data_IF_923421368978
#
_entry.id   IF_923421368978
#
_cell.length_a   1.000
_cell.length_b   1.000
_cell.length_c   1.000
_cell.angle_alpha   90.00
_cell.angle_beta   90.00
_cell.angle_gamma   90.00
#
_symmetry.space_group_name_H-M   'P 1'
#
loop_
_entity.id
_entity.type
_entity.pdbx_description
1 polymer ?
#
# COMPACT_ATOMS: atom_id res chain seq x y z
N UNK A 1 -7.50 8.42 5.04
CA UNK A 1 -6.70 7.38 5.45
C UNK A 1 -5.44 7.19 5.05
N UNK A 2 -4.61 7.10 5.84
CA UNK A 2 -3.15 6.95 4.98
C UNK A 2 -2.94 5.58 4.93
N UNK A 3 -2.59 4.42 4.17
CA UNK A 3 -2.57 3.31 4.14
C UNK A 3 -0.36 3.07 3.85
N UNK A 4 0.17 2.20 4.94
CA UNK A 4 1.20 1.77 4.91
C UNK A 4 1.24 0.44 5.13
N UNK A 5 2.26 -0.37 4.56
CA UNK A 5 2.46 -1.56 4.96
C UNK A 5 2.89 -1.82 6.36
N UNK A 6 2.51 -2.92 7.47
CA UNK A 6 2.82 -2.90 8.02
C UNK A 6 3.98 -3.81 8.99
N UNK A 7 5.22 -3.59 7.93
CA UNK A 7 5.86 -4.56 8.08
C UNK A 7 5.98 -6.12 8.64
N UNK A 8 4.59 -6.90 7.64
CA UNK A 8 5.04 -7.96 8.46
C UNK A 8 5.54 -8.81 7.89
N UNK A 9 6.68 -10.44 8.27
CA UNK A 9 7.57 -10.84 8.08
C UNK A 9 7.35 -12.11 7.39
N UNK A 10 5.91 -12.35 7.32
CA UNK A 10 5.40 -13.96 7.07
C UNK A 10 5.16 -13.92 5.43
N UNK A 11 4.90 -14.89 4.85
CA UNK A 11 5.26 -15.42 3.59
C UNK A 11 3.83 -14.90 2.65
N UNK A 12 2.68 -14.26 3.41
CA UNK A 12 1.60 -14.09 2.99
C UNK A 12 0.43 -13.55 4.33
N UNK A 13 -0.42 -13.23 3.87
CA UNK A 13 -1.55 -11.88 4.37
C UNK A 13 -1.03 -10.87 5.27
N UNK A 14 -0.12 -10.20 4.37
CA UNK A 14 0.40 -8.88 4.83
C UNK A 14 -0.38 -7.81 4.38
N UNK A 15 -1.48 -7.63 3.24
CA UNK A 15 -2.28 -6.76 3.23
C UNK A 15 -3.81 -7.86 3.54
N UNK A 16 -4.73 -6.09 3.14
CA UNK A 16 -5.84 -7.21 3.52
C UNK A 16 -6.75 -6.84 1.78
N UNK A 17 -6.99 -8.57 1.72
CA UNK A 17 -7.12 -8.77 0.71
C UNK A 17 -9.12 -8.86 0.29
N UNK A 18 -9.45 -8.96 1.90
CA UNK A 18 -11.32 -9.68 1.87
C UNK A 18 -12.26 -8.28 1.20
N UNK A 19 -12.77 -8.64 0.89
CA UNK A 19 -14.01 -7.59 0.20
C UNK A 19 -14.89 -7.02 0.99
N UNK A 20 -15.20 -8.02 2.56
CA UNK A 20 -15.66 -7.63 3.84
C UNK A 20 -15.68 -6.73 4.36
N UNK A 21 -13.92 -6.48 4.56
CA UNK A 21 -13.50 -6.06 5.12
C UNK A 21 -12.84 -4.27 4.80
N UNK A 22 -13.19 -4.30 3.68
CA UNK A 22 -13.19 -3.35 2.68
C UNK A 22 -14.16 -2.68 2.65
N UNK A 23 -15.54 -3.33 2.31
CA UNK A 23 -16.28 -2.48 2.30
C UNK A 23 -17.05 -1.25 3.01
N UNK A 24 -16.99 -1.27 4.78
CA UNK A 24 -17.26 -0.24 5.07
C UNK A 24 -16.33 1.09 4.78
N UNK A 25 -15.55 0.94 4.47
CA UNK A 25 -14.28 2.29 3.68
C UNK A 25 -15.43 3.54 2.98
N UNK A 26 -16.01 2.26 1.85
CA UNK A 26 -16.79 2.79 1.24
C UNK A 26 -18.04 3.67 1.47
N UNK A 27 -18.82 2.90 2.14
CA UNK A 27 -20.03 3.16 2.59
C UNK A 27 -19.74 4.88 3.89
N UNK A 28 -18.46 4.86 4.61
CA UNK A 28 -17.83 6.30 5.39
C UNK A 28 -17.48 6.88 4.76
N UNK A 29 -17.58 7.03 3.08
CA UNK A 29 -16.46 7.74 2.60
C UNK A 29 -15.53 8.47 2.59
N UNK A 30 -14.59 6.97 2.77
CA UNK A 30 -13.07 7.20 3.48
C UNK A 30 -12.24 7.03 2.14
N UNK A 31 -11.81 8.33 1.82
CA UNK A 31 -10.82 8.00 0.96
C UNK A 31 -9.47 7.41 1.37
N UNK A 32 -8.51 6.39 0.25
CA UNK A 32 -7.94 5.78 0.70
C UNK A 32 -6.68 6.86 0.16
N UNK A 33 -5.08 6.78 1.12
CA UNK A 33 -3.77 7.10 0.17
C UNK A 33 -3.01 5.76 0.48
N UNK A 34 -2.87 4.87 -0.46
CA UNK A 34 -1.66 3.87 -0.17
C UNK A 34 -0.39 4.42 -0.70
N UNK A 35 0.40 4.42 0.63
CA UNK A 35 2.39 4.98 0.01
C UNK A 35 3.10 3.96 0.20
N UNK A 36 3.31 3.46 -0.59
CA UNK A 36 4.51 1.99 -0.74
C UNK A 36 6.17 2.45 -1.47
N UNK A 37 7.06 1.72 -1.17
CA UNK A 37 8.20 2.05 -1.69
C UNK A 37 8.55 0.41 -2.52
N UNK A 38 9.69 0.65 -3.47
CA UNK A 38 9.88 -0.44 -4.24
C UNK A 38 10.43 -1.68 -3.42
N UNK A 39 10.90 -1.20 -2.25
CA UNK A 39 11.18 -2.58 -0.98
C UNK A 39 10.03 -3.29 -0.40
N UNK A 40 9.36 -2.37 -0.55
CA UNK A 40 7.70 -3.70 -0.42
C UNK A 40 7.15 -4.05 -2.09
N UNK A 41 7.00 -3.46 -2.61
CA UNK A 41 6.07 -3.66 -3.70
C UNK A 41 6.58 -4.53 -4.87
N UNK A 42 8.04 -3.91 -5.01
CA UNK A 42 8.55 -4.57 -6.45
C UNK A 42 9.34 -5.63 -5.53
N UNK A 43 9.79 -6.36 -4.37
CA UNK A 43 10.66 -7.04 -3.76
C UNK A 43 10.68 -8.29 -4.50
N UNK A 44 11.32 -8.69 -5.05
CA UNK A 44 11.57 -10.39 -6.13
C UNK A 44 11.83 -11.34 -4.93
N UNK A 45 12.53 -11.37 -3.71
CA UNK A 45 12.86 -11.71 -2.60
C UNK A 45 11.37 -12.15 -2.00
N UNK A 46 10.49 -11.03 -2.13
CA UNK A 46 8.99 -10.65 -1.37
C UNK A 46 7.69 -11.00 -2.17
N UNK A 47 7.67 -11.51 -3.02
CA UNK A 47 6.52 -10.98 -4.49
C UNK A 47 4.83 -11.08 -3.95
N UNK A 48 4.65 -11.43 -2.95
CA UNK A 48 2.91 -11.70 -2.63
C UNK A 48 3.35 -10.38 -2.04
N UNK A 49 4.26 -9.78 -0.93
CA UNK A 49 4.31 -8.05 -1.04
C UNK A 49 3.01 -7.03 -1.94
N UNK A 50 3.96 -7.37 -3.39
CA UNK A 50 3.24 -6.54 -4.38
C UNK A 50 2.03 -7.16 -5.10
N UNK A 51 1.76 -8.54 -4.80
CA UNK A 51 0.68 -8.97 -5.07
C UNK A 51 -0.40 -9.14 -4.19
N UNK A 52 -0.29 -8.91 -2.89
CA UNK A 52 -1.54 -8.44 -2.29
C UNK A 52 -2.14 -7.02 -2.41
N UNK A 53 -1.07 -6.09 -2.02
CA UNK A 53 -1.38 -4.91 -2.55
C UNK A 53 -1.89 -4.24 -3.29
N UNK A 54 -1.87 -4.95 -4.71
CA UNK A 54 -2.46 -5.18 -5.96
C UNK A 54 -3.44 -5.45 -5.79
N UNK A 55 -4.12 -6.82 -5.21
CA UNK A 55 -5.23 -7.11 -4.31
C UNK A 55 -6.44 -5.99 -4.06
N UNK A 56 -5.71 -5.67 -2.63
CA UNK A 56 -6.08 -4.01 -1.94
C UNK A 56 -6.50 -3.43 -2.72
N UNK A 57 -5.57 -2.70 -3.83
CA UNK A 57 -5.95 -1.52 -4.53
C UNK A 57 -7.17 -2.05 -5.28
N UNK A 58 -6.91 -2.92 -5.88
CA UNK A 58 -7.82 -3.26 -6.64
C UNK A 58 -9.60 -3.40 -6.91
N UNK A 59 -9.49 -4.25 -5.34
CA UNK A 59 -10.80 -4.47 -4.28
C UNK A 59 -11.22 -2.99 -4.23
N UNK A 60 -10.67 -2.04 -3.64
CA UNK A 60 -10.80 -0.73 -3.22
C UNK A 60 -11.74 -0.12 -4.82
N UNK A 61 -10.84 -0.10 -5.49
CA UNK A 61 -11.42 0.57 -6.48
C UNK A 61 -13.00 0.14 -7.15
N UNK A 62 -12.89 -1.43 -7.18
CA UNK A 62 -14.10 -2.04 -7.69
C UNK A 62 -15.39 -1.69 -6.64
N UNK A 63 -15.43 -1.18 -5.41
CA UNK A 63 -16.09 -0.84 -4.40
C UNK A 63 -16.13 0.15 -4.54
N UNK A 64 -15.40 1.22 -5.13
CA UNK A 64 -15.52 2.90 -5.72
C UNK A 64 -15.34 3.44 -4.77
N UNK A 65 -14.32 3.10 -3.89
CA UNK A 65 -13.72 3.93 -2.61
C UNK A 65 -12.43 5.14 -3.65
N UNK A 66 -12.45 5.91 -3.38
CA UNK A 66 -11.47 7.24 -3.39
C UNK A 66 -9.94 6.64 -3.38
N UNK A 67 -9.37 5.80 -4.11
CA UNK A 67 -7.98 5.78 -3.91
C UNK A 67 -6.85 6.41 -5.13
N UNK A 68 -6.16 6.72 -3.97
CA UNK A 68 -4.54 7.12 -4.39
C UNK A 68 -3.79 6.38 -4.09
N UNK A 69 -2.49 6.19 -5.03
CA UNK A 69 -1.02 5.08 -5.00
C UNK A 69 -0.09 6.17 -5.06
N UNK A 70 0.90 5.83 -4.23
CA UNK A 70 2.07 7.22 -4.37
C UNK A 70 3.06 6.10 -3.82
N UNK A 71 4.19 5.42 -4.94
CA UNK A 71 5.21 4.85 -4.70
C UNK A 71 6.12 5.75 -4.56
N UNK A 72 7.14 5.75 -3.71
CA UNK A 72 8.31 6.79 -3.32
C UNK A 72 9.81 5.90 -4.25
N UNK A 73 10.47 6.55 -4.53
CA UNK A 73 11.90 6.17 -4.90
C UNK A 73 11.47 5.20 -5.94
N UNK A 74 10.53 5.59 -6.83
CA UNK A 74 10.17 4.19 -8.03
C UNK A 74 11.81 3.81 -8.80
N UNK A 75 12.58 5.00 -9.55
CA UNK A 75 13.26 4.98 -10.20
C UNK A 75 14.83 4.49 -9.35
N UNK A 76 14.45 4.24 -7.93
CA UNK A 76 15.68 3.99 -7.47
C UNK A 76 15.80 2.87 -7.21
N UNK A 77 16.83 1.73 -7.14
CA UNK A 77 16.99 0.50 -6.87
C UNK A 77 16.14 0.15 -5.37
N UNK A 78 15.45 -1.07 -5.62
CA UNK A 78 14.22 -1.37 -3.83
C UNK A 78 15.49 -1.45 -2.94
N UNK A 79 15.64 -0.43 -1.67
CA UNK A 79 16.59 -0.49 -0.72
C UNK A 79 15.70 -0.42 0.66
N UNK A 80 16.13 -0.48 1.65
CA UNK A 80 15.27 -0.35 3.29
C UNK A 80 15.98 0.76 3.65
N UNK A 81 16.93 1.30 2.85
CA UNK A 81 17.14 3.12 3.15
C UNK A 81 16.43 3.83 2.80
N UNK A 82 15.93 3.35 1.67
CA UNK A 82 15.04 4.72 0.60
C UNK A 82 13.02 4.34 1.13
N UNK A 83 13.33 2.95 1.90
CA UNK A 83 12.07 2.53 2.67
C UNK A 83 11.92 3.60 3.70
N UNK A 84 12.69 3.61 4.32
CA UNK A 84 13.11 4.57 5.70
C UNK A 84 13.18 6.20 5.22
N UNK A 85 13.56 6.34 4.25
CA UNK A 85 13.59 8.00 3.81
C UNK A 85 12.09 8.66 3.55
N UNK A 86 10.87 8.24 3.12
CA UNK A 86 10.03 8.31 3.09
C UNK A 86 9.41 8.50 4.39
N UNK A 87 10.05 8.50 5.40
CA UNK A 87 9.64 9.30 6.63
C UNK A 87 9.90 10.50 6.61
N UNK A 88 10.77 11.27 5.93
CA UNK A 88 10.91 12.32 5.94
C UNK A 88 10.50 13.41 4.94
N UNK A 89 9.96 12.48 3.61
CA UNK A 89 9.04 12.83 2.88
C UNK A 89 8.03 13.05 2.62
N UNK A 90 7.30 12.20 3.41
CA UNK A 90 5.77 11.91 3.89
C UNK A 90 4.89 13.22 4.46
N UNK A 91 4.92 14.28 3.74
CA UNK A 91 4.11 15.53 4.42
C UNK A 91 2.96 15.10 4.11
N UNK A 92 2.04 15.15 5.27
CA UNK A 92 0.20 15.27 5.31
C UNK A 92 0.43 16.48 4.48
N UNK A 93 -0.60 15.71 3.40
CA UNK A 93 -1.75 16.68 1.87
C UNK A 93 -2.41 17.86 2.84
N UNK A 94 -1.72 18.70 2.68
CA UNK A 94 -2.52 20.47 2.91
C UNK A 94 -4.08 20.02 2.59
#
# INVERSE_FOLDING_TARGET
MYWLDGGHSGGSNTWVTKEAAMKPLKHLDIKVYIHVTPYQVLCNSRPWIGKEEKVFRETLKKLGVDVTRKIYHEDEPASLEMHFAVLKEFKQGA
#
